data_IF_699512834596
#
_entry.id   IF_699512834596
#
_cell.length_a   1.000
_cell.length_b   1.000
_cell.length_c   1.000
_cell.angle_alpha   90.00
_cell.angle_beta   90.00
_cell.angle_gamma   90.00
#
_symmetry.space_group_name_H-M   'P 1'
#
loop_
_entity.id
_entity.type
_entity.pdbx_description
1 polymer ?
#
# COMPACT_ATOMS: atom_id res chain seq x y z
N UNK A 1 -6.77 31.47 0.58
CA UNK A 1 -6.13 32.33 1.51
C UNK A 1 -4.60 31.70 0.86
N UNK A 2 -3.35 32.51 0.47
CA UNK A 2 -2.45 31.95 0.18
C UNK A 2 -1.62 32.09 1.06
N UNK A 3 -0.62 30.38 1.56
CA UNK A 3 0.54 30.20 2.88
C UNK A 3 1.13 31.24 2.96
N UNK A 4 1.29 31.63 3.98
CA UNK A 4 2.43 32.61 4.27
C UNK A 4 3.08 31.90 4.22
N UNK A 5 4.48 32.43 3.51
CA UNK A 5 5.97 31.77 3.33
C UNK A 5 7.15 31.38 3.77
N UNK A 6 6.19 31.11 5.56
CA UNK A 6 6.71 31.01 6.28
C UNK A 6 6.07 29.61 7.49
N UNK A 7 5.18 29.58 6.79
CA UNK A 7 4.25 28.60 8.20
C UNK A 7 4.89 27.04 7.06
N UNK A 8 4.98 25.98 8.17
CA UNK A 8 5.46 24.67 8.29
C UNK A 8 4.53 24.03 7.60
N UNK A 9 4.76 22.87 6.15
CA UNK A 9 4.49 22.33 5.59
C UNK A 9 3.60 21.41 6.81
N UNK A 10 1.76 21.35 6.49
CA UNK A 10 1.06 20.94 6.90
C UNK A 10 1.31 19.00 7.04
N UNK A 11 2.30 18.54 6.78
CA UNK A 11 2.45 17.05 6.58
C UNK A 11 3.45 17.50 8.20
N UNK A 12 4.29 18.43 8.28
CA UNK A 12 5.14 18.82 9.25
C UNK A 12 3.62 18.90 10.90
N UNK A 13 3.12 19.32 11.03
CA UNK A 13 2.17 19.96 12.00
C UNK A 13 1.22 18.80 12.14
N UNK A 14 0.94 17.47 11.15
CA UNK A 14 0.44 16.42 11.82
C UNK A 14 0.99 15.17 12.12
N UNK A 15 0.31 14.39 12.92
CA UNK A 15 1.17 12.92 13.68
C UNK A 15 1.14 12.23 11.91
N UNK A 16 2.55 11.32 11.86
CA UNK A 16 2.77 10.79 10.65
C UNK A 16 2.33 9.20 10.82
N UNK A 17 1.51 9.39 9.48
CA UNK A 17 0.60 7.91 9.37
C UNK A 17 1.41 7.10 8.38
N UNK A 18 1.73 6.43 9.07
CA UNK A 18 1.78 4.60 8.18
C UNK A 18 1.10 4.62 6.79
N UNK A 19 1.20 4.84 5.47
CA UNK A 19 0.90 4.83 4.44
C UNK A 19 1.04 2.89 4.01
N UNK A 20 -0.34 2.88 3.69
CA UNK A 20 -0.48 1.43 3.29
C UNK A 20 -1.46 1.23 2.62
N UNK A 21 -1.62 0.27 1.19
CA UNK A 21 -2.16 -0.17 -0.07
C UNK A 21 -2.37 -0.95 -0.04
N UNK A 22 -4.12 -1.49 -0.20
CA UNK A 22 -4.77 -2.72 -0.57
C UNK A 22 -4.94 -2.37 -1.61
N UNK A 23 -4.60 -3.60 -2.31
CA UNK A 23 -5.28 -3.88 -4.01
C UNK A 23 -5.57 -5.12 -4.32
N UNK A 24 -6.64 -5.38 -5.43
CA UNK A 24 -7.20 -6.96 -5.28
C UNK A 24 -8.84 -6.69 -4.58
N UNK A 25 -9.06 -5.56 -3.90
CA UNK A 25 -10.08 -5.56 -3.26
C UNK A 25 -11.53 -4.43 -3.97
N UNK A 26 -12.28 -5.59 -4.33
CA UNK A 26 -13.55 -4.77 -4.68
C UNK A 26 -14.40 -3.99 -4.43
N UNK A 27 -14.53 -2.74 -3.62
CA UNK A 27 -15.62 -2.46 -2.65
C UNK A 27 -16.63 -1.40 -3.21
N UNK A 28 -17.08 -1.68 -4.51
CA UNK A 28 -18.08 -1.54 -5.35
C UNK A 28 -18.81 -2.70 -5.16
N UNK A 29 -18.57 -3.49 -6.00
CA UNK A 29 -19.62 -4.91 -6.53
C UNK A 29 -19.73 -6.34 -5.15
N UNK A 30 -19.01 -5.93 -4.48
CA UNK A 30 -18.38 -7.22 -3.52
C UNK A 30 -18.33 -6.63 -2.01
N UNK A 31 -19.33 -7.13 -1.82
CA UNK A 31 -19.78 -6.92 -0.14
C UNK A 31 -18.98 -7.35 1.10
N UNK A 32 -17.97 -8.84 0.70
CA UNK A 32 -17.30 -9.08 1.89
C UNK A 32 -15.96 -8.49 1.41
N UNK A 33 -15.97 -7.37 0.66
CA UNK A 33 -14.29 -6.69 0.36
C UNK A 33 -14.91 -5.65 0.67
N UNK A 34 -16.30 -5.13 0.42
CA UNK A 34 -16.28 -3.90 1.31
C UNK A 34 -16.18 -3.33 2.87
N UNK A 35 -16.85 -4.87 3.29
CA UNK A 35 -16.58 -5.36 5.29
C UNK A 35 -15.25 -5.26 5.40
N UNK A 36 -14.17 -5.87 4.53
CA UNK A 36 -12.80 -5.77 5.03
C UNK A 36 -12.08 -4.27 5.08
N UNK A 37 -12.70 -3.96 3.66
CA UNK A 37 -12.43 -2.25 4.15
C UNK A 37 -12.51 -1.52 5.12
N UNK A 38 -13.83 -1.42 5.42
CA UNK A 38 -14.80 -0.74 6.34
C UNK A 38 -14.29 -1.31 7.93
N UNK A 39 -13.81 -2.60 8.14
CA UNK A 39 -13.48 -2.93 9.02
C UNK A 39 -11.73 -2.22 9.40
N UNK A 40 -10.92 -2.14 8.35
CA UNK A 40 -9.64 -1.34 8.50
C UNK A 40 -9.63 0.04 8.26
N UNK A 41 -10.80 0.93 8.31
CA UNK A 41 -10.85 1.99 8.15
C UNK A 41 -11.70 2.40 9.46
N UNK A 42 -12.22 1.20 10.25
CA UNK A 42 -13.46 1.86 11.27
C UNK A 42 -12.49 1.41 12.40
N UNK A 43 -11.93 -0.15 12.37
CA UNK A 43 -11.77 -0.16 13.70
C UNK A 43 -9.84 0.40 14.20
N UNK A 44 -9.67 1.78 14.40
CA UNK A 44 -8.95 2.54 14.76
C UNK A 44 -8.99 2.88 16.39
N UNK A 45 -8.91 2.18 17.64
CA UNK A 45 -8.85 2.23 19.09
C UNK A 45 -7.74 3.16 18.89
N UNK A 46 -7.76 4.41 19.85
CA UNK A 46 -6.99 5.88 19.95
C UNK A 46 -5.24 5.42 20.07
N UNK A 47 -5.45 4.18 20.70
CA UNK A 47 -4.05 4.06 21.41
C UNK A 47 -3.23 2.91 20.46
N UNK A 48 -3.44 2.49 19.11
CA UNK A 48 -2.70 2.15 18.25
C UNK A 48 -2.17 3.08 17.37
N UNK A 49 -1.00 2.80 16.31
CA UNK A 49 -0.45 3.64 15.61
C UNK A 49 -1.41 4.46 14.30
N UNK A 50 -1.37 5.48 14.17
CA UNK A 50 -2.16 5.95 13.01
C UNK A 50 -1.75 5.20 11.94
N UNK A 51 -2.27 4.94 10.83
CA UNK A 51 -2.23 3.85 9.84
C UNK A 51 -2.33 4.63 8.68
N UNK A 52 -2.76 5.01 7.34
CA UNK A 52 -3.36 5.54 6.41
C UNK A 52 -3.57 4.35 5.64
N UNK A 53 -4.86 3.45 5.08
CA UNK A 53 -5.51 2.99 4.03
C UNK A 53 -5.96 3.24 3.26
N UNK A 54 -5.45 3.17 1.86
CA UNK A 54 -6.05 3.31 0.61
C UNK A 54 -6.13 2.03 -0.47
N UNK A 55 -7.47 1.52 -1.06
CA UNK A 55 -7.27 1.05 -2.07
C UNK A 55 -7.12 1.62 -3.69
N UNK A 56 -5.63 0.90 -3.96
CA UNK A 56 -5.24 1.31 -5.64
C UNK A 56 -5.71 0.18 -6.51
N UNK A 57 -5.45 0.64 -7.61
CA UNK A 57 -5.44 -1.07 -8.07
C UNK A 57 -4.14 -1.26 -8.22
N UNK A 58 -4.08 -2.68 -8.93
CA UNK A 58 -2.95 -3.81 -8.78
C UNK A 58 -1.72 -2.71 -9.67
N UNK A 59 -1.78 -2.13 -11.16
CA UNK A 59 -1.24 -1.88 -11.52
C UNK A 59 -0.72 -0.02 -12.11
N UNK A 60 -0.97 0.41 -10.16
CA UNK A 60 -1.10 1.65 -10.01
C UNK A 60 0.31 2.06 -9.74
N UNK A 61 0.56 3.34 -10.90
CA UNK A 61 2.20 3.78 -11.01
C UNK A 61 2.83 4.43 -9.38
N UNK A 62 3.83 3.92 -9.01
CA UNK A 62 4.25 4.86 -8.15
C UNK A 62 5.19 5.43 -8.81
N UNK A 63 5.45 7.24 -7.39
CA UNK A 63 6.36 7.88 -7.93
C UNK A 63 8.00 6.99 -8.55
N UNK A 64 8.32 6.96 -9.56
CA UNK A 64 9.79 6.56 -9.46
C UNK A 64 11.05 6.76 -8.64
N UNK A 65 11.58 6.41 -8.50
CA UNK A 65 13.49 6.96 -7.70
C UNK A 65 13.64 8.17 -8.53
N UNK A 66 14.22 9.25 -8.41
CA UNK A 66 14.38 10.11 -9.69
C UNK A 66 16.31 9.52 -9.37
N UNK A 67 16.67 9.71 -10.10
CA UNK A 67 18.55 9.82 -10.56
C UNK A 67 19.04 10.21 -10.02
N UNK A 68 19.73 10.49 -8.88
CA UNK A 68 21.13 11.47 -8.37
C UNK A 68 21.84 11.94 -9.35
N UNK A 69 21.24 13.07 -9.52
CA UNK A 69 22.50 14.08 -10.75
C UNK A 69 23.92 14.34 -9.91
N UNK A 70 24.59 13.61 -10.81
CA UNK A 70 26.17 13.69 -10.27
C UNK A 70 26.90 14.91 -10.58
N UNK A 71 26.28 16.05 -11.67
CA UNK A 71 26.96 17.80 -11.72
C UNK A 71 26.41 18.70 -10.36
N UNK A 72 27.53 19.19 -10.12
CA UNK A 72 27.83 20.20 -9.08
C UNK A 72 27.31 21.27 -9.96
N UNK A 73 27.70 21.67 -11.27
CA UNK A 73 27.55 23.08 -11.83
C UNK A 73 26.12 23.15 -11.57
N UNK A 74 25.72 24.73 -11.18
CA UNK A 74 24.60 25.25 -11.27
C UNK A 74 23.96 24.67 -9.78
N UNK A 75 24.11 23.57 -8.81
CA UNK A 75 23.45 23.52 -7.99
C UNK A 75 23.61 24.39 -6.62
N UNK A 76 22.12 24.65 -6.64
CA UNK A 76 21.66 25.75 -5.54
C UNK A 76 21.30 24.48 -4.22
N UNK A 77 21.87 24.72 -2.81
CA UNK A 77 21.48 23.86 -2.26
C UNK A 77 20.01 24.09 -1.53
N UNK A 78 19.04 22.90 -1.97
CA UNK A 78 17.78 22.94 -1.72
C UNK A 78 17.17 22.91 -0.35
N UNK A 79 18.08 23.67 0.95
CA UNK A 79 17.75 23.47 2.12
C UNK A 79 18.37 22.29 3.59
N UNK A 80 17.70 22.48 4.46
CA UNK A 80 18.08 21.03 5.27
C UNK A 80 17.00 20.55 5.13
N UNK A 81 15.90 20.46 4.29
CA UNK A 81 14.41 19.56 4.50
C UNK A 81 14.22 19.37 3.33
N UNK A 82 13.92 18.08 2.63
CA UNK A 82 13.40 17.92 1.36
C UNK A 82 12.19 18.22 1.21
N UNK A 83 11.59 19.54 1.26
CA UNK A 83 10.23 19.50 1.29
C UNK A 83 9.02 18.64 0.72
N UNK A 84 9.20 18.02 -0.55
CA UNK A 84 8.45 17.18 -1.57
C UNK A 84 8.73 15.32 -0.56
N UNK A 85 9.40 15.24 0.66
CA UNK A 85 9.82 14.04 1.27
C UNK A 85 8.38 13.60 1.66
N UNK A 86 8.01 14.33 2.67
CA UNK A 86 7.26 13.69 3.71
C UNK A 86 5.79 13.15 3.08
N UNK A 87 5.26 14.28 2.04
CA UNK A 87 4.24 14.02 0.94
C UNK A 87 4.29 12.70 0.39
N UNK A 88 5.80 12.83 -0.12
CA UNK A 88 6.12 11.76 -0.96
C UNK A 88 5.86 9.94 -0.07
N UNK A 89 5.97 10.17 0.90
CA UNK A 89 6.56 8.76 2.11
C UNK A 89 4.71 8.57 2.73
N UNK A 90 4.06 10.29 3.39
CA UNK A 90 2.87 9.64 3.92
C UNK A 90 1.64 9.63 2.89
N UNK A 91 1.62 9.99 1.34
CA UNK A 91 0.58 10.35 0.93
C UNK A 91 0.91 8.90 -0.58
N UNK A 92 2.08 9.49 -1.20
CA UNK A 92 2.52 8.42 -2.88
C UNK A 92 2.71 7.32 -2.46
N UNK A 93 3.79 7.06 -1.55
CA UNK A 93 4.74 5.71 -1.85
C UNK A 93 4.48 5.25 0.37
N UNK A 94 3.63 3.80 -0.55
CA UNK A 94 2.96 2.92 0.45
C UNK A 94 4.86 2.67 1.60
N UNK A 95 4.40 2.30 2.20
CA UNK A 95 5.22 1.31 3.22
C UNK A 95 5.13 -0.25 3.16
N UNK A 96 3.89 -0.50 3.02
CA UNK A 96 3.39 -1.82 2.74
C UNK A 96 2.38 -1.73 1.35
N UNK A 97 2.34 -2.90 0.73
CA UNK A 97 1.21 -3.36 -0.18
C UNK A 97 0.33 -4.45 -0.10
N UNK A 98 -0.92 -4.45 0.06
CA UNK A 98 -1.34 -5.63 0.15
C UNK A 98 -2.08 -6.14 -0.44
N UNK A 99 -2.15 -7.38 -0.98
CA UNK A 99 -2.39 -7.54 -2.58
C UNK A 99 -3.59 -9.14 -1.66
N UNK A 100 -4.68 -8.79 -1.43
CA UNK A 100 -5.94 -9.26 -1.37
C UNK A 100 -6.37 -10.23 -2.65
N UNK A 101 -6.30 -11.50 -3.10
CA UNK A 101 -7.15 -12.95 -3.74
C UNK A 101 -7.72 -13.59 -2.40
N UNK A 102 -8.95 -13.86 -3.98
CA UNK A 102 -9.64 -14.82 -3.38
C UNK A 102 -9.17 -16.35 -4.09
N UNK A 103 -8.99 -17.24 -2.63
CA UNK A 103 -8.75 -18.45 -2.99
C UNK A 103 -8.95 -19.49 -1.97
N UNK A 104 -10.00 -20.16 -2.48
CA UNK A 104 -10.76 -21.08 -1.65
C UNK A 104 -9.66 -22.78 -1.57
N UNK A 105 -10.12 -23.42 -0.45
CA UNK A 105 -8.92 -24.85 -0.71
C UNK A 105 -9.76 -25.85 -1.46
N UNK A 106 -10.89 -25.55 -1.52
CA UNK A 106 -11.95 -26.53 -2.76
C UNK A 106 -11.46 -26.36 -4.57
N UNK A 107 -10.57 -25.12 -4.80
CA UNK A 107 -10.16 -24.77 -5.90
C UNK A 107 -9.78 -25.77 -7.03
N UNK A 108 -10.85 -26.19 -7.81
CA UNK A 108 -10.47 -28.00 -8.99
C UNK A 108 -8.81 -26.95 -9.36
N UNK A 109 -9.20 -25.86 -9.53
CA UNK A 109 -7.85 -25.38 -11.20
C UNK A 109 -6.62 -24.71 -9.64
N UNK A 110 -6.49 -25.10 -8.48
CA UNK A 110 -5.48 -24.57 -8.15
C UNK A 110 -4.13 -24.06 -8.50
N UNK A 111 -3.39 -24.84 -9.57
CA UNK A 111 -2.34 -24.63 -9.95
C UNK A 111 -2.53 -23.42 -10.47
N UNK A 112 -3.76 -23.11 -11.64
CA UNK A 112 -3.55 -21.86 -12.25
C UNK A 112 -4.12 -20.85 -11.46
N UNK A 113 -4.77 -20.76 -10.65
CA UNK A 113 -4.84 -19.54 -9.66
C UNK A 113 -3.84 -19.08 -8.46
N UNK A 114 -3.06 -20.33 -8.43
CA UNK A 114 -2.02 -19.43 -7.69
C UNK A 114 -0.68 -19.00 -9.02
N UNK A 115 -0.95 -19.46 -9.91
CA UNK A 115 0.07 -18.55 -11.36
C UNK A 115 -0.72 -17.66 -11.47
N UNK A 116 -2.25 -17.10 -11.35
CA UNK A 116 -2.60 -15.93 -11.61
C UNK A 116 -2.55 -14.46 -10.44
N UNK A 117 -1.86 -15.86 -9.32
CA UNK A 117 -1.79 -15.13 -7.63
C UNK A 117 -0.24 -14.63 -8.23
N UNK A 118 0.31 -15.29 -8.14
CA UNK A 118 2.08 -15.36 -8.93
C UNK A 118 1.93 -13.46 -9.83
N UNK A 119 1.36 -13.80 -10.65
CA UNK A 119 1.33 -13.05 -12.04
C UNK A 119 0.70 -11.21 -11.77
N UNK A 120 -0.28 -11.38 -10.54
CA UNK A 120 -0.66 -10.20 -9.69
C UNK A 120 0.41 -9.82 -8.95
N UNK A 121 0.88 -10.32 -8.02
CA UNK A 121 2.61 -10.38 -7.15
C UNK A 121 3.32 -9.49 -7.54
N UNK A 122 3.46 -10.12 -8.83
CA UNK A 122 4.35 -9.88 -9.71
C UNK A 122 4.12 -8.07 -10.86
N UNK A 123 3.28 -8.20 -10.89
CA UNK A 123 2.63 -6.73 -11.33
C UNK A 123 2.85 -5.75 -10.26
N UNK A 124 2.32 -5.97 -8.87
CA UNK A 124 2.81 -5.11 -8.01
C UNK A 124 4.16 -4.89 -7.67
N UNK A 125 4.83 -5.87 -7.80
CA UNK A 125 6.26 -5.62 -7.25
C UNK A 125 7.27 -4.50 -8.82
N UNK A 126 6.38 -5.14 -9.87
CA UNK A 126 6.84 -4.11 -10.97
C UNK A 126 6.49 -2.52 -10.64
N UNK A 127 6.09 -2.33 -10.47
CA UNK A 127 4.82 -1.31 -10.13
C UNK A 127 6.01 -0.19 -8.53
N UNK A 128 6.35 -0.88 -8.16
CA UNK A 128 7.49 -0.89 -6.98
C UNK A 128 8.57 -0.85 -7.14
N UNK A 129 9.35 -0.77 -8.49
CA UNK A 129 10.65 -1.21 -8.55
C UNK A 129 11.24 -0.01 -8.07
N UNK A 130 12.68 -0.30 -7.78
CA UNK A 130 13.72 0.63 -7.06
C UNK A 130 13.32 1.21 -6.22
N UNK A 131 12.28 0.38 -4.90
CA UNK A 131 12.16 0.65 -3.25
C UNK A 131 12.40 -0.86 -2.87
N UNK A 132 13.14 -0.47 -1.38
CA UNK A 132 12.60 -1.71 0.00
C UNK A 132 11.43 -1.49 0.27
N UNK A 133 10.20 -2.13 -0.73
CA UNK A 133 9.05 -2.01 0.07
C UNK A 133 8.43 -3.32 -0.15
N UNK A 134 7.99 -3.10 1.07
CA UNK A 134 7.19 -4.91 1.38
C UNK A 134 5.89 -5.04 0.77
N UNK A 135 5.49 -6.08 0.53
CA UNK A 135 4.40 -7.12 -0.07
C UNK A 135 3.76 -7.91 0.78
N UNK A 136 2.89 -7.73 0.90
CA UNK A 136 1.80 -9.03 1.57
C UNK A 136 0.89 -9.56 1.00
N UNK A 137 0.60 -10.69 0.80
CA UNK A 137 -0.83 -11.20 -0.11
C UNK A 137 -1.15 -12.08 1.12
N UNK A 138 -2.60 -11.43 1.04
CA UNK A 138 -3.78 -12.32 1.85
C UNK A 138 -4.70 -12.84 1.20
N UNK A 139 -4.70 -14.08 1.38
CA UNK A 139 -6.19 -14.89 0.91
C UNK A 139 -7.35 -14.99 1.43
N UNK A 140 -8.06 -14.87 0.84
CA UNK A 140 -9.35 -14.55 1.36
C UNK A 140 -10.10 -15.97 1.20
N UNK A 141 -10.60 -16.53 2.52
CA UNK A 141 -10.98 -17.82 2.36
C UNK A 141 -12.63 -17.85 2.50
N UNK A 142 -13.18 -18.95 2.08
CA UNK A 142 -15.06 -18.29 2.46
C UNK A 142 -14.94 -19.56 3.40
N UNK A 143 -14.01 -20.88 3.15
CA UNK A 143 -14.32 -22.26 4.19
C UNK A 143 -13.33 -21.98 5.00
N UNK A 144 -13.71 -22.51 6.13
CA UNK A 144 -12.73 -22.49 6.99
C UNK A 144 -12.10 -23.89 6.98
N UNK A 145 -10.72 -23.82 6.66
CA UNK A 145 -9.72 -25.14 6.74
C UNK A 145 -10.09 -26.01 7.57
N UNK A 146 -10.99 -27.18 7.64
CA UNK A 146 -11.34 -28.60 8.81
C UNK A 146 -10.26 -28.93 9.28
N UNK A 147 -9.53 -28.66 10.23
CA UNK A 147 -8.45 -29.05 11.46
C UNK A 147 -8.10 -30.63 10.52
N UNK A 148 -7.10 -30.96 10.55
CA UNK A 148 -6.52 -32.45 10.53
C UNK A 148 -7.06 -33.31 11.50
N UNK A 149 -8.15 -34.01 10.70
CA UNK A 149 -8.29 -35.33 12.26
C UNK A 149 -7.24 -35.90 12.29
N UNK A 150 -6.36 -36.31 13.17
CA UNK A 150 -5.47 -36.95 13.83
C UNK A 150 -5.83 -38.28 13.76
N UNK A 151 -5.49 -39.29 12.74
CA UNK A 151 -5.83 -40.59 12.64
C UNK A 151 -4.71 -41.25 13.30
#
# INVERSE_FOLDING_TARGET
MSPSQWDFPVELCCRPMAFVTLTGLDVVYNAVHRAVWDAFCANRRADRVPISFKVLPGDHEYPKCRVKRLSYEWYIPKGILKTGWMNKHLNLVPALVVVFYELDWDEPQWKEKQLECATRVEIVRQSLQGKNKKVAVVLTQKITPTPPSTD
#
